data_IF_949640897856
#
_entry.id   IF_949640897856
#
_cell.length_a   1.000
_cell.length_b   1.000
_cell.length_c   1.000
_cell.angle_alpha   90.00
_cell.angle_beta   90.00
_cell.angle_gamma   90.00
#
_symmetry.space_group_name_H-M   'P 1'
#
loop_
_entity.id
_entity.type
_entity.pdbx_description
1 polymer ?
#
# COMPACT_ATOMS: atom_id res chain seq x y z
N UNK A 1 -5.27 6.50 -13.16
CA UNK A 1 -5.38 4.86 -12.94
C UNK A 1 -4.29 4.41 -11.28
N UNK A 2 -4.96 3.39 -10.99
CA UNK A 2 -4.84 2.88 -9.48
C UNK A 2 -4.22 2.02 -9.07
N UNK A 3 -2.84 2.12 -8.47
CA UNK A 3 -1.84 1.42 -7.99
C UNK A 3 -2.36 0.36 -6.72
N UNK A 4 -1.83 -1.10 -7.16
CA UNK A 4 -2.38 -1.89 -5.58
C UNK A 4 -1.68 -1.57 -4.57
N UNK A 5 -2.59 -0.74 -3.58
CA UNK A 5 -2.39 -0.87 -1.93
C UNK A 5 -1.55 -2.23 -1.06
N UNK A 6 -1.93 -2.66 -1.31
CA UNK A 6 -1.86 -4.08 -0.72
C UNK A 6 -1.03 -5.48 -1.23
N UNK A 7 -0.16 -5.09 -2.50
CA UNK A 7 0.92 -5.51 -2.84
C UNK A 7 1.85 -5.28 -2.70
N UNK A 8 2.68 -5.58 -1.14
CA UNK A 8 4.00 -6.16 -0.52
C UNK A 8 5.17 -6.71 -1.05
N UNK A 9 5.90 -5.92 -1.43
CA UNK A 9 7.47 -6.87 -1.34
C UNK A 9 8.01 -7.07 -0.50
N UNK A 10 8.08 -8.34 0.85
CA UNK A 10 8.63 -8.44 1.49
C UNK A 10 10.51 -9.37 0.88
N UNK A 11 11.11 -9.26 1.19
CA UNK A 11 12.35 -9.55 0.78
C UNK A 11 12.04 -10.15 -0.91
N UNK A 12 12.29 -11.27 -1.42
CA UNK A 12 11.41 -11.44 -2.73
C UNK A 12 10.92 -12.11 -2.65
N UNK A 13 9.44 -12.34 -2.31
CA UNK A 13 7.82 -12.66 -2.40
C UNK A 13 7.25 -11.31 -2.03
N UNK A 14 5.41 -11.30 -2.57
CA UNK A 14 4.92 -10.44 -2.82
C UNK A 14 3.58 -11.11 -1.37
N UNK A 15 3.67 -10.20 -1.02
CA UNK A 15 2.25 -10.89 0.21
C UNK A 15 0.93 -9.70 0.44
N UNK A 16 -0.07 -10.36 0.80
CA UNK A 16 -1.38 -9.58 0.16
C UNK A 16 -1.24 -8.68 1.74
N UNK A 17 -1.07 -7.37 2.26
CA UNK A 17 -1.26 -6.59 2.96
C UNK A 17 -3.05 -6.95 3.41
N UNK A 18 -3.52 -7.22 3.03
CA UNK A 18 -4.94 -7.26 3.20
C UNK A 18 -5.13 -8.60 4.06
N UNK A 19 -4.35 -9.64 3.39
CA UNK A 19 -4.49 -10.52 4.69
C UNK A 19 -2.97 -11.10 4.98
N UNK A 20 -2.04 -10.43 5.41
CA UNK A 20 -0.61 -10.97 5.81
C UNK A 20 -1.00 -12.48 6.69
N UNK A 21 -0.52 -13.20 6.19
CA UNK A 21 1.38 -13.30 5.50
C UNK A 21 0.62 -14.09 3.92
N UNK A 22 -0.45 -14.09 3.61
CA UNK A 22 -0.82 -14.71 2.52
C UNK A 22 0.10 -13.97 0.97
N UNK A 23 0.54 -15.61 0.64
CA UNK A 23 0.93 -14.64 -1.30
C UNK A 23 -0.14 -13.53 -1.31
N UNK A 24 0.61 -12.42 -2.33
CA UNK A 24 -0.50 -12.01 -3.17
C UNK A 24 -0.91 -12.31 -4.31
N UNK A 25 -1.88 -13.24 -4.64
CA UNK A 25 -2.62 -13.86 -5.46
C UNK A 25 -3.91 -13.68 -5.84
N UNK A 26 -4.14 -13.49 -7.19
CA UNK A 26 -5.69 -13.54 -7.70
C UNK A 26 -6.90 -14.21 -6.90
N UNK A 27 -6.27 -15.43 -6.06
CA UNK A 27 -7.23 -15.77 -5.11
C UNK A 27 -7.24 -14.99 -4.13
N UNK A 28 -6.27 -14.33 -3.46
CA UNK A 28 -6.34 -14.02 -2.23
C UNK A 28 -6.57 -12.55 -2.48
N UNK A 29 -6.52 -11.73 -3.21
CA UNK A 29 -6.79 -10.38 -3.32
C UNK A 29 -8.34 -10.01 -3.24
N UNK A 30 -7.86 -8.57 -2.21
CA UNK A 30 -9.67 -8.44 -1.71
C UNK A 30 -10.76 -8.13 -2.67
N UNK A 31 -9.85 -7.81 -3.90
CA UNK A 31 -10.86 -6.73 -4.98
C UNK A 31 -11.32 -8.41 -5.99
N UNK A 32 -10.91 -9.19 -5.86
CA UNK A 32 -11.00 -10.39 -6.64
C UNK A 32 -9.96 -10.54 -7.56
N UNK A 33 -10.24 -11.49 -8.36
CA UNK A 33 -9.38 -11.93 -9.81
C UNK A 33 -9.00 -11.05 -10.64
N UNK A 34 -10.22 -10.20 -11.02
CA UNK A 34 -10.24 -9.37 -12.55
C UNK A 34 -9.63 -8.30 -12.28
N UNK A 35 -10.14 -7.57 -11.03
CA UNK A 35 -9.39 -6.41 -10.84
C UNK A 35 -7.71 -6.23 -9.82
N UNK A 36 -7.05 -7.79 -9.25
CA UNK A 36 -6.35 -8.36 -8.99
C UNK A 36 -5.28 -8.07 -10.47
N UNK A 37 -5.35 -8.52 -12.13
CA UNK A 37 -4.70 -8.32 -13.07
C UNK A 37 -4.78 -6.97 -13.21
N UNK A 38 -5.57 -5.80 -13.48
CA UNK A 38 -5.53 -5.12 -13.74
C UNK A 38 -4.62 -3.70 -12.86
N UNK A 39 -4.51 -4.35 -11.17
CA UNK A 39 -3.63 -3.92 -10.25
C UNK A 39 -2.08 -3.55 -10.56
N UNK A 40 -1.90 -4.92 -10.72
CA UNK A 40 -0.57 -5.37 -10.59
C UNK A 40 0.65 -4.70 -12.08
N UNK A 41 -0.92 -5.07 -13.06
CA UNK A 41 0.17 -4.17 -14.02
C UNK A 41 0.51 -2.75 -13.64
N UNK A 42 0.02 -1.97 -13.03
CA UNK A 42 0.39 -0.53 -12.76
C UNK A 42 0.73 -0.42 -11.18
N UNK A 43 1.33 -1.64 -10.66
CA UNK A 43 1.82 -1.96 -9.41
C UNK A 43 3.37 -1.20 -9.21
N UNK A 44 3.36 -0.07 -7.92
CA UNK A 44 4.38 0.42 -7.75
C UNK A 44 4.56 0.02 -5.95
N UNK A 45 5.75 -0.24 -6.17
CA UNK A 45 6.25 -0.56 -4.29
C UNK A 45 6.41 0.86 -3.74
N UNK A 46 6.46 0.74 -2.03
CA UNK A 46 6.73 1.64 -1.63
C UNK A 46 7.67 1.18 -0.49
N UNK A 47 8.47 2.18 -0.17
CA UNK A 47 9.51 1.87 0.86
C UNK A 47 9.09 1.81 2.54
N UNK A 48 8.07 3.10 2.50
CA UNK A 48 7.13 3.13 3.79
C UNK A 48 5.56 2.24 3.70
N UNK A 49 5.42 2.22 4.82
CA UNK A 49 3.87 1.04 5.09
C UNK A 49 3.14 1.44 6.08
N UNK A 50 1.84 1.07 5.94
CA UNK A 50 1.21 1.09 7.10
C UNK A 50 0.51 0.21 7.99
N UNK A 51 0.86 0.14 9.05
CA UNK A 51 0.29 -1.18 9.40
C UNK A 51 -1.15 -0.88 10.26
N UNK A 52 -1.97 -1.50 10.18
CA UNK A 52 -3.36 -0.93 10.84
C UNK A 52 -3.96 -2.01 11.47
N UNK A 53 -4.92 -1.48 12.25
CA UNK A 53 -5.64 -0.63 12.71
C UNK A 53 -4.91 0.43 13.31
N UNK A 54 -3.72 0.30 13.93
CA UNK A 54 -2.53 0.94 14.89
C UNK A 54 -1.83 2.25 14.15
N UNK A 55 -1.96 2.66 12.47
CA UNK A 55 -1.84 3.79 12.07
C UNK A 55 -0.28 4.03 12.01
N UNK A 56 0.31 2.65 12.38
CA UNK A 56 1.66 2.55 12.64
C UNK A 56 2.65 3.16 11.58
N UNK A 57 3.38 3.39 11.14
CA UNK A 57 4.69 3.51 9.70
C UNK A 57 5.83 2.86 10.27
N UNK A 58 5.85 2.19 9.44
CA UNK A 58 7.20 1.35 9.41
C UNK A 58 8.13 1.09 7.90
N UNK A 59 9.32 0.87 7.97
CA UNK A 59 9.98 0.35 6.84
C UNK A 59 9.76 -0.24 6.29
N UNK A 60 9.44 -1.09 4.58
CA UNK A 60 9.31 -2.28 4.38
C UNK A 60 10.25 -3.25 4.90
N UNK A 61 11.28 -2.79 4.63
CA UNK A 61 13.22 -3.66 5.19
C UNK A 61 12.36 -3.90 6.84
N UNK A 62 12.07 -3.73 7.33
CA UNK A 62 11.54 -3.67 8.97
C UNK A 62 10.15 -4.42 9.17
N UNK A 63 9.89 -5.35 8.25
CA UNK A 63 8.51 -5.58 8.04
C UNK A 63 9.14 -6.83 8.54
N UNK A 64 8.27 -7.41 10.04
CA UNK A 64 8.47 -8.52 10.74
C UNK A 64 6.52 -9.30 10.59
N UNK A 65 6.49 -10.35 9.35
CA UNK A 65 4.92 -10.64 9.65
C UNK A 65 5.11 -11.73 10.35
N UNK A 66 5.24 -12.17 11.51
CA UNK A 66 5.05 -12.84 12.84
C UNK A 66 5.12 -12.46 13.40
N UNK A 67 5.13 -11.07 13.95
CA UNK A 67 4.54 -10.12 15.18
C UNK A 67 3.50 -9.20 14.69
N UNK A 68 2.87 -9.79 13.46
CA UNK A 68 1.49 -9.06 13.60
C UNK A 68 0.41 -9.20 14.35
N UNK A 69 -0.84 -8.56 15.07
CA UNK A 69 -1.55 -8.86 15.50
C UNK A 69 -2.70 -9.36 15.01
N UNK A 70 -3.22 -10.48 15.40
CA UNK A 70 -4.88 -11.20 14.51
C UNK A 70 -5.50 -9.43 13.99
N UNK A 71 -5.62 -9.86 12.63
CA UNK A 71 -6.89 -8.59 12.16
C UNK A 71 -6.11 -7.65 11.66
N UNK A 72 -4.28 -7.58 12.08
CA UNK A 72 -3.77 -6.12 11.51
C UNK A 72 -3.47 -6.73 9.84
N UNK A 73 -3.96 -5.76 9.31
CA UNK A 73 -3.59 -5.47 7.75
C UNK A 73 -2.49 -4.54 7.24
N UNK A 74 -2.02 -4.61 6.45
CA UNK A 74 -0.77 -3.46 5.65
C UNK A 74 -0.77 -2.97 4.35
N UNK A 75 -0.90 -1.31 4.47
CA UNK A 75 -1.50 -0.86 3.27
C UNK A 75 -0.12 -0.04 2.87
N UNK A 76 0.29 0.20 1.73
CA UNK A 76 1.26 1.23 1.13
C UNK A 76 1.16 2.27 1.47
N UNK A 77 2.24 3.29 2.17
CA UNK A 77 2.05 4.84 1.86
C UNK A 77 2.09 4.95 0.82
N UNK A 78 1.01 6.22 0.33
CA UNK A 78 0.93 7.07 -0.44
C UNK A 78 1.63 8.30 -0.51
N UNK A 79 2.67 8.68 -0.84
CA UNK A 79 2.94 10.47 -0.97
C UNK A 79 1.77 11.17 -2.20
N UNK A 80 1.08 12.13 -1.84
CA UNK A 80 0.21 13.30 -2.82
C UNK A 80 0.63 14.16 -3.05
N UNK A 81 1.90 14.48 -3.77
CA UNK A 81 2.47 16.02 -4.08
C UNK A 81 1.17 16.70 -4.87
N UNK A 82 0.27 17.60 -4.19
CA UNK A 82 -0.34 18.51 -5.03
C UNK A 82 0.64 19.20 -5.67
N UNK A 83 0.61 19.15 -6.99
CA UNK A 83 1.66 20.03 -8.20
C UNK A 83 1.82 21.27 -7.81
N UNK A 84 2.38 22.39 -8.07
CA UNK A 84 2.25 24.00 -7.87
C UNK A 84 1.63 24.32 -8.89
N UNK A 85 0.55 24.21 -8.51
CA UNK A 85 -0.58 24.96 -9.10
C UNK A 85 -0.09 26.50 -8.78
N UNK A 86 0.48 27.83 -9.61
CA UNK A 86 0.29 28.97 -9.20
C UNK A 86 -0.03 29.50 -7.91
N UNK A 87 1.05 30.00 -7.18
CA UNK A 87 0.26 31.36 -5.75
C UNK A 87 -1.30 31.67 -6.33
N UNK A 88 -1.87 31.38 -5.30
CA UNK A 88 -3.00 31.71 -4.44
C UNK A 88 -2.47 33.60 -4.43
N UNK A 89 -2.91 34.36 -5.84
CA UNK A 89 -2.46 35.56 -5.00
C UNK A 89 -3.78 35.95 -4.61
N UNK A 90 -3.83 35.97 -2.85
CA UNK A 90 -4.45 36.74 -2.40
C UNK A 90 -4.45 38.16 -2.84
N UNK A 91 -5.56 38.22 -3.19
CA UNK A 91 -5.49 40.00 -3.08
C UNK A 91 -6.12 40.26 -2.09
N UNK A 92 -5.44 41.09 -1.23
CA UNK A 92 -5.98 41.81 -0.42
C UNK A 92 -5.99 42.56 -0.87
N UNK A 93 -7.45 43.40 -1.27
CA UNK A 93 -8.08 44.65 -1.08
C UNK A 93 -7.68 45.34 0.06
#
# INVERSE_FOLDING_TARGET
MVPCIYRIRVEDRFVCGARPPLACTRGVCPFGPTFWERLIKHDTQSHMLWIMPELKIIRASELDLGSLEPGAYIVKSVSLSAGRRRRCRSDRR
#
